data_IF_931544319571
#
_entry.id   IF_931544319571
#
_cell.length_a   1.000
_cell.length_b   1.000
_cell.length_c   1.000
_cell.angle_alpha   90.00
_cell.angle_beta   90.00
_cell.angle_gamma   90.00
#
_symmetry.space_group_name_H-M   'P 1'
#
loop_
_entity.id
_entity.type
_entity.pdbx_description
1 polymer ?
#
# COMPACT_ATOMS: atom_id res chain seq x y z
N UNK A 1 15.41 -7.79 7.60
CA UNK A 1 14.53 -7.00 8.03
C UNK A 1 13.78 -6.36 7.08
N UNK A 2 12.44 -5.95 7.09
CA UNK A 2 11.68 -5.42 6.24
C UNK A 2 11.55 -3.94 6.38
N UNK A 3 11.88 -3.50 4.99
CA UNK A 3 12.52 -1.62 4.61
C UNK A 3 11.37 -1.34 3.90
N UNK A 4 10.07 -2.16 3.23
CA UNK A 4 8.82 -1.81 2.47
C UNK A 4 7.73 -2.21 2.62
N UNK A 5 6.82 -1.59 2.61
CA UNK A 5 5.27 -1.76 2.57
C UNK A 5 4.41 -1.26 1.45
N UNK A 6 3.29 -2.11 1.34
CA UNK A 6 1.97 -1.64 0.39
C UNK A 6 0.98 -1.55 1.51
N UNK A 7 0.42 -0.13 1.83
CA UNK A 7 -1.26 -0.03 2.51
C UNK A 7 -1.75 -0.03 1.51
N UNK A 8 -3.05 -0.61 1.99
CA UNK A 8 -4.48 -0.87 0.98
C UNK A 8 -5.50 -0.20 2.48
N UNK A 9 -6.02 1.11 1.78
CA UNK A 9 -7.49 1.61 2.64
C UNK A 9 -8.64 1.30 1.60
N UNK A 10 -9.52 0.89 2.49
CA UNK A 10 -10.64 0.38 1.60
C UNK A 10 -12.10 1.64 2.22
N UNK A 11 -12.19 2.30 1.43
CA UNK A 11 -13.88 3.17 1.43
C UNK A 11 -14.99 2.29 0.41
N UNK A 12 -16.18 2.98 1.19
CA UNK A 12 -17.24 2.25 0.25
C UNK A 12 -16.98 2.18 -1.46
N UNK A 13 -16.28 3.02 -1.96
CA UNK A 13 -16.43 3.05 -3.20
C UNK A 13 -15.02 2.68 -3.77
N UNK A 14 -13.91 2.98 -3.08
CA UNK A 14 -12.67 3.00 -3.68
C UNK A 14 -11.63 2.41 -2.56
N UNK A 15 -10.62 2.23 -3.31
CA UNK A 15 -9.62 1.78 -2.70
C UNK A 15 -8.03 2.82 -3.06
N UNK A 16 -7.52 3.09 -1.80
CA UNK A 16 -6.64 4.24 -1.83
C UNK A 16 -5.65 2.96 -1.65
N UNK A 17 -3.91 2.98 -2.28
CA UNK A 17 -3.19 2.19 -2.22
C UNK A 17 -1.83 2.91 -1.95
N UNK A 18 -1.01 3.11 -0.63
CA UNK A 18 -0.04 3.27 -0.48
C UNK A 18 0.86 3.04 -0.70
N UNK A 19 2.19 3.42 -0.65
CA UNK A 19 3.71 2.32 -1.04
C UNK A 19 4.94 2.82 -0.78
N UNK A 20 5.56 2.47 -0.21
CA UNK A 20 7.01 3.24 -0.21
C UNK A 20 7.91 2.41 1.11
N UNK A 21 8.78 3.17 1.85
CA UNK A 21 9.14 2.77 2.82
C UNK A 21 8.29 2.52 4.06
N UNK A 22 8.26 1.71 4.71
CA UNK A 22 7.79 0.66 5.63
C UNK A 22 7.29 1.97 6.72
N UNK A 23 7.99 2.55 7.46
CA UNK A 23 7.45 3.06 8.46
C UNK A 23 6.81 4.23 8.17
N UNK A 24 6.51 4.95 6.95
CA UNK A 24 5.90 6.21 6.44
C UNK A 24 4.28 5.02 6.00
N UNK A 25 4.44 3.89 5.62
CA UNK A 25 3.65 3.59 5.20
C UNK A 25 2.31 2.95 6.38
N UNK A 26 3.05 2.37 7.19
CA UNK A 26 2.97 2.53 8.41
C UNK A 26 1.66 3.47 9.05
N UNK A 27 2.70 4.61 8.91
CA UNK A 27 2.26 5.66 9.83
C UNK A 27 0.85 6.18 9.23
N UNK A 28 0.73 6.10 7.97
CA UNK A 28 -0.51 6.70 7.16
C UNK A 28 -1.18 5.31 7.45
N UNK A 29 -0.99 4.44 7.51
CA UNK A 29 -2.36 3.05 8.15
C UNK A 29 -2.63 3.29 9.78
N UNK A 30 -1.78 3.58 10.83
CA UNK A 30 -2.21 3.89 11.82
C UNK A 30 -3.59 4.98 12.08
N UNK A 31 -3.17 5.93 10.98
CA UNK A 31 -4.20 7.43 11.26
C UNK A 31 -5.61 7.10 10.27
N UNK A 32 -5.66 6.16 9.44
CA UNK A 32 -6.72 5.63 8.52
C UNK A 32 -7.82 5.60 9.11
N UNK A 33 -9.27 6.21 9.14
CA UNK A 33 -10.75 6.07 9.53
C UNK A 33 -11.05 5.06 9.54
N UNK A 34 -10.95 4.43 8.07
CA UNK A 34 -11.48 3.44 7.41
C UNK A 34 -10.67 2.51 7.66
N UNK A 35 -10.75 0.83 7.01
CA UNK A 35 -10.22 -0.42 7.53
C UNK A 35 -8.66 -0.40 6.65
N UNK A 36 -7.68 -0.46 7.42
CA UNK A 36 -6.70 -0.32 6.79
C UNK A 36 -6.23 -1.89 6.46
N UNK A 37 -5.06 -2.32 5.60
CA UNK A 37 -4.47 -3.25 5.29
C UNK A 37 -3.25 -3.17 5.25
N UNK A 38 -1.83 -3.60 5.68
CA UNK A 38 -0.36 -3.75 5.30
C UNK A 38 -0.07 -4.93 4.93
N UNK A 39 0.96 -5.05 3.57
CA UNK A 39 1.82 -6.21 3.44
C UNK A 39 3.31 -5.38 3.69
N UNK A 40 4.25 -6.07 3.93
CA UNK A 40 5.73 -6.19 4.37
C UNK A 40 6.31 -6.42 3.37
N UNK A 41 7.67 -5.63 2.39
CA UNK A 41 8.81 -6.53 2.21
C UNK A 41 9.76 -5.95 2.08
N UNK A 42 10.66 -6.95 1.94
CA UNK A 42 12.07 -7.19 2.65
C UNK A 42 13.16 -6.23 1.36
N UNK A 43 12.47 -5.97 0.41
CA UNK A 43 13.28 -5.33 -1.18
C UNK A 43 12.13 -4.38 -1.70
N UNK A 44 12.45 -3.84 -2.48
CA UNK A 44 11.92 -2.29 -3.01
C UNK A 44 10.97 -3.23 -4.32
N UNK A 45 12.16 -4.12 -4.89
CA UNK A 45 11.52 -4.76 -5.98
C UNK A 45 10.91 -5.80 -5.79
N UNK A 46 10.23 -6.58 -4.72
CA UNK A 46 9.52 -7.28 -3.77
C UNK A 46 8.60 -6.85 -4.13
N UNK A 47 8.47 -5.35 -3.59
CA UNK A 47 6.97 -4.73 -2.97
C UNK A 47 6.23 -4.01 -5.16
N UNK A 48 7.82 -3.39 -5.57
CA UNK A 48 7.29 -3.23 -6.86
C UNK A 48 6.18 -4.26 -7.93
N UNK A 49 6.98 -5.16 -7.57
CA UNK A 49 6.22 -6.97 -8.31
C UNK A 49 4.77 -6.53 -7.75
N UNK A 50 4.30 -6.90 -6.23
CA UNK A 50 3.19 -7.07 -5.74
C UNK A 50 2.41 -5.78 -6.03
N UNK A 51 3.03 -4.41 -6.46
CA UNK A 51 2.35 -3.11 -6.90
C UNK A 51 1.88 -2.91 -8.06
N UNK A 52 2.26 -3.63 -9.11
CA UNK A 52 2.61 -3.89 -10.62
C UNK A 52 0.96 -5.07 -10.68
N UNK A 53 1.29 -5.86 -9.86
CA UNK A 53 -0.17 -6.57 -9.75
C UNK A 53 -1.46 -5.99 -9.50
N UNK A 54 -1.33 -5.16 -7.62
CA UNK A 54 -2.79 -4.24 -8.25
C UNK A 54 -3.15 -3.38 -9.39
N UNK A 55 -1.87 -2.68 -9.70
CA UNK A 55 -2.56 -1.60 -10.92
C UNK A 55 -3.34 -2.69 -11.62
N UNK A 56 -2.97 -3.68 -12.37
CA UNK A 56 -3.97 -4.61 -13.20
C UNK A 56 -5.22 -5.30 -12.81
N UNK A 57 -5.14 -5.66 -11.07
CA UNK A 57 -5.90 -6.22 -10.73
C UNK A 57 -6.99 -5.01 -10.17
N UNK A 58 -6.77 -4.09 -10.19
CA UNK A 58 -7.25 -2.95 -9.14
C UNK A 58 -7.62 -1.21 -10.54
N UNK A 59 -7.82 -1.17 -11.67
CA UNK A 59 -7.78 -0.26 -12.07
C UNK A 59 -8.22 1.27 -11.88
N UNK A 60 -9.50 0.65 -10.95
CA UNK A 60 -9.79 2.18 -10.04
C UNK A 60 -9.25 2.32 -9.03
N UNK A 61 -8.36 1.73 -8.31
CA UNK A 61 -7.63 2.27 -6.89
C UNK A 61 -6.57 3.09 -7.20
N UNK A 62 -6.47 4.12 -6.58
CA UNK A 62 -5.72 5.54 -6.40
C UNK A 62 -4.35 4.53 -5.69
N UNK A 63 -3.37 5.43 -6.45
CA UNK A 63 -2.06 5.11 -6.10
C UNK A 63 -0.69 6.08 -5.41
N UNK A 64 -0.45 6.69 -4.34
CA UNK A 64 0.41 6.77 -3.69
C UNK A 64 1.70 6.34 -3.42
N UNK A 65 2.77 7.33 -3.60
CA UNK A 65 4.32 6.86 -3.56
C UNK A 65 4.44 7.55 -1.88
N UNK A 66 4.90 7.26 -0.92
CA UNK A 66 5.21 7.80 0.68
C UNK A 66 6.54 7.57 0.93
#
# INVERSE_FOLDING_TARGET
MFTYAIGLIYSDRTCKIYYGPKDRVVNKLMVAEDRPYGKLYKTEGAMNRQLNYYKKEKPQAKFYAL
#
